data_IF_148384755961
#
_entry.id   IF_148384755961
#
_cell.length_a   1.000
_cell.length_b   1.000
_cell.length_c   1.000
_cell.angle_alpha   90.00
_cell.angle_beta   90.00
_cell.angle_gamma   90.00
#
_symmetry.space_group_name_H-M   'P 1'
#
loop_
_entity.id
_entity.type
_entity.pdbx_description
1 polymer ?
#
# COMPACT_ATOMS: atom_id res chain seq x y z
N UNK A 1 11.87 -6.47 -4.24
CA UNK A 1 10.08 -6.12 -2.99
C UNK A 1 9.90 -5.27 -1.99
N UNK A 2 10.25 -5.57 -0.98
CA UNK A 2 10.85 -4.18 0.31
C UNK A 2 11.44 -2.72 0.14
N UNK A 3 12.41 -3.37 -0.90
CA UNK A 3 13.11 -2.06 -1.11
C UNK A 3 12.70 -0.90 -1.65
N UNK A 4 12.06 -2.00 -2.68
CA UNK A 4 11.18 -0.90 -4.18
C UNK A 4 9.95 -0.36 -3.70
N UNK A 5 9.36 -1.36 -2.79
CA UNK A 5 8.46 -0.01 -2.11
C UNK A 5 8.90 0.89 -1.01
N UNK A 6 9.91 0.55 -0.46
CA UNK A 6 10.43 1.48 0.44
C UNK A 6 11.03 2.70 -0.44
N UNK A 7 11.79 2.44 -1.84
CA UNK A 7 11.91 3.27 -2.89
C UNK A 7 10.84 4.17 -3.46
N UNK A 8 9.59 3.83 -3.62
CA UNK A 8 8.87 4.17 -4.14
C UNK A 8 7.80 5.10 -3.22
N UNK A 9 7.91 4.68 -1.87
CA UNK A 9 7.70 5.95 -0.69
C UNK A 9 8.38 6.97 -0.36
N UNK A 10 9.82 6.37 -0.85
CA UNK A 10 10.72 7.74 -1.07
C UNK A 10 10.75 8.78 -1.61
N UNK A 11 10.21 8.29 -3.02
CA UNK A 11 10.00 9.48 -4.35
C UNK A 11 8.38 10.40 -3.83
N UNK A 12 7.47 9.56 -3.21
CA UNK A 12 6.35 10.03 -2.82
C UNK A 12 7.03 11.56 -1.78
N UNK A 13 7.74 10.94 -0.43
CA UNK A 13 8.78 12.11 0.29
C UNK A 13 8.90 13.26 -0.85
N UNK A 14 9.99 12.73 -1.54
CA UNK A 14 10.81 13.83 -2.27
C UNK A 14 9.04 14.87 -3.45
N UNK A 15 8.54 14.41 -3.61
CA UNK A 15 7.53 15.18 -4.02
C UNK A 15 6.50 16.13 -3.01
N UNK A 16 6.62 15.86 -2.00
CA UNK A 16 5.99 16.48 -1.03
C UNK A 16 4.62 15.40 -1.08
N UNK A 17 4.26 14.37 -1.36
CA UNK A 17 3.08 13.87 -1.00
C UNK A 17 2.92 12.99 -0.28
N UNK A 18 3.96 12.60 0.54
CA UNK A 18 3.91 11.93 2.44
C UNK A 18 4.93 12.39 3.17
N UNK A 19 4.60 12.54 4.03
CA UNK A 19 5.64 12.79 5.40
C UNK A 19 6.24 12.11 5.54
N UNK A 20 7.60 12.17 5.66
CA UNK A 20 8.59 11.28 6.16
C UNK A 20 8.65 10.76 7.01
N UNK A 21 8.24 11.43 8.43
CA UNK A 21 7.98 10.80 9.64
C UNK A 21 6.64 10.12 9.50
N UNK A 22 5.47 9.65 8.24
CA UNK A 22 4.66 9.29 8.35
C UNK A 22 4.70 7.89 9.40
N UNK A 23 3.36 7.48 9.87
CA UNK A 23 3.73 6.41 11.37
C UNK A 23 3.10 5.17 10.70
N UNK A 24 2.05 4.98 9.27
CA UNK A 24 2.14 3.79 8.81
C UNK A 24 2.95 3.97 7.61
N UNK A 25 3.96 4.88 7.58
CA UNK A 25 5.55 4.33 6.30
C UNK A 25 5.72 2.82 6.46
N UNK A 26 6.57 2.56 7.78
CA UNK A 26 7.13 1.57 7.96
C UNK A 26 6.00 -0.37 7.93
N UNK A 27 4.81 -0.17 7.61
CA UNK A 27 4.27 -1.35 7.74
C UNK A 27 3.47 -0.86 6.02
N UNK A 28 3.31 -0.35 5.15
CA UNK A 28 3.41 -0.50 3.86
C UNK A 28 3.57 -1.56 3.33
N UNK A 29 5.06 -1.85 3.31
CA UNK A 29 5.47 -2.90 2.07
C UNK A 29 4.78 -4.15 2.65
N UNK A 30 4.79 -4.33 4.19
CA UNK A 30 4.50 -5.90 4.54
C UNK A 30 2.58 -5.99 4.38
N UNK A 31 2.00 -5.12 4.64
CA UNK A 31 0.39 -4.80 4.03
C UNK A 31 0.07 -5.45 2.18
N UNK A 32 1.22 -4.96 1.70
CA UNK A 32 0.80 -4.87 0.84
C UNK A 32 1.36 -6.34 0.17
N UNK A 33 2.73 -6.73 0.61
CA UNK A 33 2.49 -8.50 0.15
C UNK A 33 1.90 -9.39 1.34
N UNK A 34 1.46 -9.07 2.53
CA UNK A 34 0.42 -9.89 3.53
C UNK A 34 -0.78 -9.94 2.87
N UNK A 35 -1.45 -9.16 2.06
CA UNK A 35 -2.82 -8.93 1.59
C UNK A 35 -2.92 -10.43 0.34
N UNK A 36 -1.15 -10.49 -0.50
CA UNK A 36 -1.49 -11.18 -1.27
C UNK A 36 -1.52 -12.48 -0.90
N UNK A 37 -0.68 -13.23 0.34
CA UNK A 37 -1.01 -14.21 1.31
C UNK A 37 -2.22 -14.30 2.04
N UNK A 38 -2.79 -13.50 2.99
CA UNK A 38 -4.10 -13.43 3.55
C UNK A 38 -5.33 -13.97 2.73
N UNK A 39 -5.54 -12.98 1.43
CA UNK A 39 -6.90 -13.24 0.75
C UNK A 39 -6.66 -14.40 0.73
N UNK A 40 -5.74 -15.48 0.15
CA UNK A 40 -5.76 -16.79 -0.52
C UNK A 40 -6.61 -17.42 1.04
N UNK A 41 -5.57 -17.20 1.98
CA UNK A 41 -5.56 -18.07 2.69
C UNK A 41 -7.22 -17.95 3.25
N UNK A 42 -7.92 -16.55 3.77
CA UNK A 42 -9.13 -15.91 4.11
C UNK A 42 -9.87 -16.52 3.16
N UNK A 43 -10.01 -16.14 2.32
CA UNK A 43 -11.54 -16.14 1.00
C UNK A 43 -11.15 -17.28 0.44
N UNK A 44 -9.98 -18.18 -0.13
CA UNK A 44 -9.63 -18.82 -0.96
C UNK A 44 -9.54 -18.22 -2.42
N UNK A 45 -9.21 -17.09 -2.29
CA UNK A 45 -8.98 -15.86 -3.77
C UNK A 45 -7.65 -15.46 -3.88
N UNK A 46 -7.04 -15.55 -4.54
CA UNK A 46 -5.72 -14.48 -5.28
C UNK A 46 -6.27 -13.33 -4.72
N UNK A 47 -5.37 -12.12 -4.53
CA UNK A 47 -5.20 -11.25 -4.85
C UNK A 47 -4.87 -10.43 -6.13
N UNK A 48 -6.00 -10.81 -6.91
CA UNK A 48 -5.89 -10.01 -8.51
C UNK A 48 -5.45 -8.73 -8.54
N UNK A 49 -5.04 -8.35 -9.68
CA UNK A 49 -4.50 -7.13 -9.94
C UNK A 49 -6.02 -5.83 -9.70
N UNK A 50 -7.06 -6.28 -9.88
CA UNK A 50 -8.61 -5.58 -9.56
C UNK A 50 -8.79 -5.31 -7.94
N UNK A 51 -8.28 -6.46 -7.63
CA UNK A 51 -8.85 -6.44 -5.55
C UNK A 51 -7.39 -5.58 -5.52
N UNK A 52 -6.10 -5.73 -5.84
CA UNK A 52 -5.32 -5.07 -5.29
C UNK A 52 -5.26 -3.43 -5.46
N UNK A 53 -5.70 -2.85 -6.89
CA UNK A 53 -5.89 -1.64 -7.03
C UNK A 53 -6.89 -1.10 -6.15
N UNK A 54 -7.77 -1.79 -5.66
CA UNK A 54 -9.10 -1.57 -4.51
C UNK A 54 -8.70 -1.43 -3.34
N UNK A 55 -7.79 -2.33 -3.06
CA UNK A 55 -7.04 -2.53 -1.43
C UNK A 55 -6.25 -1.23 -1.48
N UNK A 56 -5.71 -0.68 -2.17
CA UNK A 56 -4.66 0.76 -2.72
C UNK A 56 -5.36 1.70 -2.36
N UNK A 57 -6.26 2.11 -3.25
CA UNK A 57 -7.54 2.99 -3.14
C UNK A 57 -8.06 3.34 -1.58
N UNK A 58 -9.13 2.02 -1.70
CA UNK A 58 -9.75 1.93 0.00
C UNK A 58 -9.25 1.77 1.11
N UNK A 59 -7.54 1.70 1.10
CA UNK A 59 -7.15 1.29 2.55
C UNK A 59 -5.82 1.99 2.73
N UNK A 60 -4.90 2.23 1.60
CA UNK A 60 -3.32 1.90 1.63
C UNK A 60 -3.39 3.94 1.10
N UNK A 61 -3.74 4.34 0.48
CA UNK A 61 -4.17 6.00 0.17
C UNK A 61 -4.68 6.68 1.43
N UNK A 62 -5.93 6.04 1.59
CA UNK A 62 -6.34 6.89 3.03
C UNK A 62 -5.58 7.08 4.42
N UNK A 63 -5.11 5.91 4.83
CA UNK A 63 -4.04 5.47 5.54
C UNK A 63 -2.55 6.50 5.18
N UNK A 64 -2.96 7.06 4.42
CA UNK A 64 -1.38 7.75 4.12
C UNK A 64 -1.85 9.63 4.17
N UNK A 65 -3.02 9.60 4.55
CA UNK A 65 -3.77 10.93 4.08
C UNK A 65 -3.59 10.99 2.22
N UNK A 66 -3.20 10.53 1.52
CA UNK A 66 -3.54 10.40 0.16
C UNK A 66 -5.22 10.07 -0.39
N UNK A 67 -5.77 11.14 -0.96
CA UNK A 67 -6.73 11.29 -1.67
C UNK A 67 -6.79 10.41 -3.02
N UNK A 68 -7.22 9.09 -2.71
CA UNK A 68 -7.79 8.51 -3.36
C UNK A 68 -8.76 8.97 -4.85
N UNK A 69 -8.60 9.56 -5.86
CA UNK A 69 -9.79 9.49 -6.97
C UNK A 69 -10.87 9.06 -7.20
N UNK A 70 -11.37 9.40 -7.32
CA UNK A 70 -12.87 8.43 -7.52
C UNK A 70 -12.71 8.04 -9.14
#
# INVERSE_FOLDING_TARGET
>A
ELAAIGAMLDRGVARGELRADHPARPYVASQLLGVLRMRAFVDGKHADTAYMERFVRAVLLPVLGLEAPE
#
